data_IF_009209227386
#
_entry.id   IF_009209227386
#
_cell.length_a   1.000
_cell.length_b   1.000
_cell.length_c   1.000
_cell.angle_alpha   90.00
_cell.angle_beta   90.00
_cell.angle_gamma   90.00
#
_symmetry.space_group_name_H-M   'P 1'
#
loop_
_entity.id
_entity.type
_entity.pdbx_description
1 polymer ?
#
# COMPACT_ATOMS: atom_id res chain seq x y z
N UNK A 1 -18.33 -15.66 11.90
CA UNK A 1 -17.70 -14.67 11.50
C UNK A 1 -16.53 -15.07 10.78
N UNK A 2 -15.80 -15.00 9.42
CA UNK A 2 -14.73 -14.82 8.71
C UNK A 2 -13.75 -14.37 9.53
N UNK A 3 -12.24 -14.90 9.82
CA UNK A 3 -11.25 -14.48 9.52
C UNK A 3 -10.87 -13.10 9.05
N UNK A 4 -10.45 -11.79 9.88
CA UNK A 4 -10.42 -10.42 8.89
C UNK A 4 -8.86 -10.13 9.04
N UNK A 5 -8.38 -9.87 7.77
CA UNK A 5 -7.09 -9.18 7.61
C UNK A 5 -7.03 -7.73 7.26
N UNK A 6 -6.20 -7.41 8.01
CA UNK A 6 -5.97 -5.55 8.04
C UNK A 6 -4.73 -5.60 6.89
N UNK A 7 -4.97 -4.59 6.29
CA UNK A 7 -4.58 -4.37 4.76
C UNK A 7 -4.12 -2.87 4.92
N UNK A 8 -2.77 -1.91 4.84
CA UNK A 8 -2.40 -0.80 4.73
C UNK A 8 -1.51 -0.67 3.15
N UNK A 9 -1.37 0.21 2.94
CA UNK A 9 -0.21 0.91 2.07
C UNK A 9 1.05 1.61 2.44
N UNK A 10 2.30 1.53 1.97
CA UNK A 10 3.37 1.37 2.58
C UNK A 10 3.65 3.38 3.16
N UNK A 11 2.73 3.92 2.64
CA UNK A 11 2.28 5.54 3.35
C UNK A 11 1.78 5.49 4.41
N UNK A 12 1.51 4.40 5.19
CA UNK A 12 0.98 4.64 6.62
C UNK A 12 2.10 5.01 7.43
N UNK A 13 3.44 5.07 7.73
CA UNK A 13 4.74 5.44 8.64
C UNK A 13 4.34 4.26 10.41
N UNK A 14 3.26 3.24 9.95
CA UNK A 14 3.44 2.39 10.90
C UNK A 14 5.17 1.89 11.13
N UNK A 15 5.40 1.72 12.09
CA UNK A 15 6.55 1.29 12.93
C UNK A 15 6.50 -0.11 12.25
N UNK A 16 7.45 -0.67 12.16
CA UNK A 16 7.28 -2.34 12.42
C UNK A 16 6.44 -3.51 13.17
N UNK A 17 6.93 -2.86 14.94
CA UNK A 17 6.22 -3.70 15.79
C UNK A 17 5.11 -3.59 15.57
N UNK A 18 4.50 -2.22 15.46
CA UNK A 18 2.68 -2.31 14.94
C UNK A 18 2.29 -2.99 13.98
N UNK A 19 3.12 -3.01 12.99
CA UNK A 19 2.99 -3.71 11.50
C UNK A 19 2.92 -5.59 12.27
N UNK A 20 3.49 -5.91 12.86
CA UNK A 20 4.33 -7.47 13.17
C UNK A 20 3.48 -7.50 14.46
N UNK A 21 2.67 -6.69 15.46
CA UNK A 21 1.71 -7.28 16.76
C UNK A 21 0.47 -7.27 15.97
N UNK A 22 0.09 -6.37 14.79
CA UNK A 22 -1.27 -6.47 14.36
C UNK A 22 -1.78 -7.28 13.13
N UNK A 23 -0.28 -7.85 12.83
CA UNK A 23 -0.33 -8.66 11.48
C UNK A 23 -0.93 -7.79 10.42
N UNK A 24 -0.56 -6.64 9.97
CA UNK A 24 -1.07 -5.69 9.03
C UNK A 24 -0.15 -6.14 7.93
N UNK A 25 -0.74 -6.52 6.30
CA UNK A 25 -0.21 -6.40 5.25
C UNK A 25 0.69 -5.38 4.70
N UNK A 26 0.98 -5.06 3.90
CA UNK A 26 1.64 -3.43 3.15
C UNK A 26 1.41 -3.68 1.92
N UNK A 27 0.87 -3.27 0.90
CA UNK A 27 0.65 -2.76 -0.49
C UNK A 27 1.94 -1.54 -0.67
N UNK A 28 2.99 -2.20 -1.06
CA UNK A 28 3.75 -1.01 -1.42
C UNK A 28 3.86 -0.11 -2.70
N UNK A 29 3.51 1.52 -2.37
CA UNK A 29 4.01 2.44 -3.81
C UNK A 29 5.42 2.52 -4.10
N UNK A 30 5.28 3.27 -5.31
CA UNK A 30 6.96 3.45 -6.13
C UNK A 30 6.98 4.59 -5.83
N UNK A 31 8.90 4.02 -5.94
CA UNK A 31 9.37 5.87 -6.24
C UNK A 31 10.12 5.61 -7.45
N UNK A 32 10.28 6.63 -7.88
CA UNK A 32 11.27 6.43 -9.40
C UNK A 32 12.59 7.51 -9.22
N UNK A 33 13.54 7.24 -10.05
CA UNK A 33 14.55 8.31 -10.69
C UNK A 33 14.97 7.72 -12.02
N UNK A 34 14.02 8.54 -13.01
CA UNK A 34 14.44 8.66 -14.36
C UNK A 34 13.78 6.85 -14.85
N UNK A 35 14.46 5.93 -15.48
CA UNK A 35 13.70 4.49 -15.56
C UNK A 35 13.89 3.53 -14.53
N UNK A 36 14.62 3.98 -13.25
CA UNK A 36 15.02 3.13 -12.47
C UNK A 36 13.52 3.02 -11.00
N UNK A 37 12.94 2.37 -11.33
CA UNK A 37 11.24 2.04 -10.07
C UNK A 37 11.56 1.34 -8.69
N UNK A 38 11.02 2.24 -7.78
CA UNK A 38 11.83 0.76 -6.65
C UNK A 38 10.36 0.81 -5.53
N UNK A 39 9.76 -0.43 -4.96
CA UNK A 39 8.56 -0.07 -4.13
C UNK A 39 9.03 0.30 -2.78
N UNK A 40 8.61 1.12 -2.16
CA UNK A 40 8.87 1.99 -1.20
C UNK A 40 8.74 0.99 0.09
N UNK A 41 9.50 1.11 1.22
CA UNK A 41 9.93 0.43 2.18
C UNK A 41 10.30 -0.89 1.97
N UNK A 42 10.39 -1.57 0.43
CA UNK A 42 10.93 -2.89 0.40
C UNK A 42 11.95 -2.97 -0.35
N UNK A 43 12.43 -1.91 -1.87
CA UNK A 43 13.74 -2.07 -2.25
C UNK A 43 14.34 -0.98 -1.63
N UNK A 44 13.52 0.09 -1.54
CA UNK A 44 14.22 1.23 -1.34
C UNK A 44 13.61 2.10 0.68
N UNK A 45 14.21 2.51 1.22
CA UNK A 45 14.43 2.64 2.34
C UNK A 45 14.59 4.67 2.22
N UNK A 46 14.15 5.34 3.48
CA UNK A 46 14.24 6.47 3.64
C UNK A 46 15.73 7.17 3.47
N UNK A 47 16.50 6.40 4.07
CA UNK A 47 18.38 7.03 4.03
C UNK A 47 18.65 6.76 2.69
N UNK A 48 18.24 5.45 1.65
CA UNK A 48 18.55 5.21 0.38
C UNK A 48 18.03 5.97 -0.35
N UNK A 49 17.03 6.87 -0.18
CA UNK A 49 16.11 7.71 -1.24
C UNK A 49 16.78 8.85 -1.21
N UNK A 50 17.22 9.54 0.26
CA UNK A 50 17.61 10.77 0.34
C UNK A 50 19.18 10.54 -0.21
N UNK A 51 19.83 9.65 0.00
CA UNK A 51 21.80 9.25 -0.14
C UNK A 51 21.31 9.44 -2.28
N UNK A 52 20.68 8.80 -2.91
CA UNK A 52 19.82 8.78 -4.06
C UNK A 52 19.56 10.21 -4.71
N UNK A 53 19.26 10.99 -3.77
CA UNK A 53 18.41 12.21 -4.05
C UNK A 53 20.05 13.12 -4.44
N UNK A 54 21.02 13.21 -2.97
CA UNK A 54 22.27 13.72 -2.94
C UNK A 54 23.06 13.68 -4.09
N UNK A 55 22.77 12.04 -4.54
CA UNK A 55 24.31 11.81 -5.18
C UNK A 55 23.42 11.80 -6.81
N UNK A 56 21.97 11.83 -7.28
CA UNK A 56 21.82 12.86 -8.50
C UNK A 56 21.31 13.40 -8.96
N UNK A 57 21.07 14.58 -7.75
CA UNK A 57 20.70 16.17 -8.07
C UNK A 57 19.66 16.41 -8.38
N UNK A 58 18.36 15.10 -8.19
CA UNK A 58 17.11 15.66 -8.50
C UNK A 58 16.39 14.84 -7.45
N UNK A 59 15.28 15.29 -7.17
CA UNK A 59 14.24 14.70 -6.85
C UNK A 59 13.24 13.57 -7.47
N UNK A 60 13.12 12.56 -6.47
CA UNK A 60 12.27 11.38 -7.46
C UNK A 60 10.62 11.87 -7.60
N UNK A 61 10.18 10.86 -8.09
CA UNK A 61 8.59 10.81 -8.69
C UNK A 61 7.87 9.53 -8.17
N UNK A 62 7.01 9.46 -7.18
CA UNK A 62 6.19 8.58 -6.86
C UNK A 62 5.01 8.35 -7.75
N UNK A 63 4.15 7.24 -7.66
CA UNK A 63 3.70 6.62 -8.36
C UNK A 63 2.67 5.85 -7.46
N UNK A 64 1.21 5.65 -7.90
CA UNK A 64 0.47 4.93 -6.65
C UNK A 64 0.59 3.73 -7.26
N UNK A 65 0.60 2.47 -6.28
CA UNK A 65 0.12 0.98 -6.32
C UNK A 65 -1.11 0.98 -7.04
N UNK A 66 -0.98 -0.34 -8.38
CA UNK A 66 -1.69 -0.39 -9.49
C UNK A 66 -3.04 -1.35 -8.97
N UNK A 67 -4.17 -1.54 -9.46
CA UNK A 67 -4.92 -2.07 -8.91
C UNK A 67 -4.41 -3.75 -9.21
N UNK A 68 -3.30 -4.11 -9.84
CA UNK A 68 -2.77 -5.60 -10.26
C UNK A 68 -2.17 -6.18 -8.82
N UNK A 69 -1.30 -4.81 -7.89
CA UNK A 69 -0.39 -4.89 -7.13
C UNK A 69 -1.53 -5.48 -5.81
N UNK A 70 -2.56 -4.82 -5.70
CA UNK A 70 -3.78 -5.06 -4.88
C UNK A 70 -4.63 -6.05 -5.21
N UNK A 71 -5.09 -6.65 -6.04
CA UNK A 71 -5.76 -8.05 -6.82
C UNK A 71 -4.78 -9.27 -6.34
N UNK A 72 -3.09 -9.08 -6.50
CA UNK A 72 -2.37 -10.17 -6.40
C UNK A 72 -2.19 -9.91 -4.37
N UNK A 73 -1.84 -9.22 -4.19
CA UNK A 73 -1.88 -8.73 -2.30
C UNK A 73 -3.28 -9.64 -1.71
N UNK A 74 -4.19 -8.75 -2.20
CA UNK A 74 -5.83 -9.41 -1.76
C UNK A 74 -5.99 -10.90 -1.73
N UNK A 75 -6.24 -11.56 -3.20
CA UNK A 75 -6.25 -12.90 -3.40
C UNK A 75 -6.34 -14.29 -2.63
N UNK A 76 -4.63 -14.21 -2.38
CA UNK A 76 -4.37 -15.29 -0.98
C UNK A 76 -5.26 -15.65 -0.26
N UNK A 77 -5.65 -14.63 0.56
CA UNK A 77 -6.30 -14.32 1.92
C UNK A 77 -7.52 -14.20 1.39
N UNK A 78 -8.21 -14.12 0.49
CA UNK A 78 -9.63 -14.35 0.07
C UNK A 78 -9.58 -15.74 -0.25
N UNK A 79 -8.90 -16.02 -0.90
CA UNK A 79 -8.97 -17.99 -1.35
C UNK A 79 -8.72 -18.44 -0.11
N UNK A 80 -7.48 -18.55 1.18
CA UNK A 80 -8.06 -19.08 2.51
C UNK A 80 -9.42 -18.71 3.38
N UNK A 81 -10.05 -18.25 2.60
CA UNK A 81 -11.43 -17.89 3.05
C UNK A 81 -11.70 -16.48 4.30
N UNK A 82 -10.57 -15.92 4.23
CA UNK A 82 -10.63 -14.33 5.11
C UNK A 82 -11.40 -13.44 4.33
N UNK A 83 -11.60 -12.61 5.02
CA UNK A 83 -12.19 -10.92 4.51
C UNK A 83 -11.34 -10.03 5.02
N UNK A 84 -10.91 -9.31 4.32
CA UNK A 84 -9.81 -8.25 4.33
C UNK A 84 -10.78 -6.69 4.34
N UNK A 85 -9.95 -6.22 5.98
CA UNK A 85 -10.30 -4.69 5.36
C UNK A 85 -8.96 -3.62 4.94
N UNK A 86 -8.98 -3.14 4.17
CA UNK A 86 -8.16 -1.97 3.94
C UNK A 86 -8.31 -0.64 3.95
N UNK A 87 -7.39 0.22 4.52
CA UNK A 87 -7.14 1.64 5.02
C UNK A 87 -5.62 1.83 4.87
N UNK A 88 -5.27 2.82 3.59
CA UNK A 88 -4.34 3.58 3.36
C UNK A 88 -4.40 5.17 3.21
N UNK A 89 -3.96 5.43 1.91
CA UNK A 89 -3.36 6.66 1.83
C UNK A 89 -5.05 7.12 0.88
N UNK A 90 -5.52 8.39 1.37
CA UNK A 90 -6.54 8.63 1.36
C UNK A 90 -7.04 9.13 -0.15
N UNK A 91 -8.40 9.10 -0.54
CA UNK A 91 -8.81 9.26 -2.02
C UNK A 91 -8.59 10.51 -2.59
N UNK A 92 -8.23 11.68 -1.51
CA UNK A 92 -7.76 13.45 -2.02
C UNK A 92 -6.13 13.47 -2.48
N UNK A 93 -5.47 12.10 -1.91
CA UNK A 93 -3.67 11.95 -1.83
C UNK A 93 -3.62 11.61 -3.02
N UNK A 94 -4.15 10.10 -3.13
CA UNK A 94 -3.53 9.05 -4.81
C UNK A 94 -4.63 8.66 -5.08
N UNK A 95 -4.00 8.30 -6.73
CA UNK A 95 -5.08 7.43 -6.71
C UNK A 95 -5.02 5.73 -6.38
N UNK A 96 -4.11 5.64 -5.70
CA UNK A 96 -3.81 4.08 -4.50
C UNK A 96 -5.06 3.81 -4.39
N UNK A 97 -6.12 4.76 -3.53
CA UNK A 97 -7.13 4.42 -2.99
C UNK A 97 -8.05 3.66 -3.87
N UNK A 98 -8.58 4.36 -5.35
CA UNK A 98 -9.01 4.09 -6.24
C UNK A 98 -8.62 2.53 -7.23
N UNK A 99 -7.30 2.26 -6.94
CA UNK A 99 -7.06 0.67 -7.42
C UNK A 99 -7.31 -0.34 -6.46
N UNK A 100 -7.30 0.63 -5.02
CA UNK A 100 -7.66 -0.79 -4.31
C UNK A 100 -9.20 -1.22 -4.28
N UNK A 101 -10.02 -0.05 -4.54
CA UNK A 101 -11.57 -0.18 -5.02
C UNK A 101 -11.55 -1.10 -6.01
N UNK A 102 -10.92 -0.77 -7.09
CA UNK A 102 -11.31 -1.22 -8.40
C UNK A 102 -10.79 -3.31 -8.21
N UNK A 103 -9.91 -3.10 -7.54
CA UNK A 103 -9.33 -4.93 -7.38
C UNK A 103 -10.73 -5.47 -6.11
N UNK A 104 -10.67 -4.70 -5.10
CA UNK A 104 -11.94 -5.26 -4.26
C UNK A 104 -13.38 -5.65 -5.43
N UNK A 105 -13.68 -4.79 -6.23
CA UNK A 105 -14.26 -5.22 -6.92
C UNK A 105 -14.33 -6.52 -7.71
N UNK A 106 -13.14 -7.32 -7.94
CA UNK A 106 -13.04 -8.02 -8.25
C UNK A 106 -12.85 -9.56 -7.87
N UNK A 107 -13.49 -9.64 -6.31
CA UNK A 107 -14.08 -10.37 -5.46
C UNK A 107 -15.34 -10.26 -5.20
N UNK A 108 -16.38 -11.09 -4.59
CA UNK A 108 -17.33 -11.03 -3.85
C UNK A 108 -17.78 -10.07 -3.28
N UNK A 109 -19.32 -9.39 -3.50
CA UNK A 109 -19.39 -8.33 -2.72
C UNK A 109 -19.07 -8.60 -1.09
N UNK A 110 -18.88 -7.68 -0.39
CA UNK A 110 -18.13 -8.05 0.91
C UNK A 110 -16.86 -8.61 1.34
N UNK A 111 -16.54 -9.34 0.48
CA UNK A 111 -14.54 -10.14 0.46
C UNK A 111 -14.22 -9.01 1.06
N UNK A 112 -14.08 -7.74 0.21
CA UNK A 112 -12.76 -6.45 0.29
C UNK A 112 -13.79 -5.39 0.86
N UNK A 113 -13.43 -4.65 2.23
CA UNK A 113 -13.40 -3.53 2.86
C UNK A 113 -12.82 -2.38 2.23
N UNK A 114 -13.25 -1.44 1.55
CA UNK A 114 -11.94 -0.41 1.26
C UNK A 114 -12.47 0.97 2.24
N UNK A 115 -11.64 1.33 3.17
CA UNK A 115 -12.21 2.29 3.93
C UNK A 115 -11.23 3.86 3.48
N UNK A 116 -11.64 4.84 3.00
CA UNK A 116 -11.32 5.93 2.74
C UNK A 116 -10.74 6.70 4.23
N UNK A 117 -9.33 6.53 4.39
CA UNK A 117 -8.74 7.40 5.48
C UNK A 117 -9.01 9.14 5.39
N UNK A 118 -9.50 9.73 4.65
CA UNK A 118 -9.24 11.01 4.09
C UNK A 118 -7.86 11.60 4.70
N UNK A 119 -6.53 10.32 4.92
CA UNK A 119 -5.09 11.14 5.91
C UNK A 119 -4.36 10.60 4.70
N UNK A 120 -2.93 11.01 5.42
CA UNK A 120 -2.18 10.38 4.63
C UNK A 120 -0.92 10.15 6.17
N UNK A 121 0.27 9.50 5.99
CA UNK A 121 0.88 8.99 7.08
C UNK A 121 0.16 9.14 8.46
N UNK A 122 0.82 8.89 9.61
CA UNK A 122 0.03 8.82 11.05
C UNK A 122 -0.39 9.54 11.90
N UNK A 123 -0.76 10.74 11.22
CA UNK A 123 -0.82 12.60 11.68
C UNK A 123 -2.22 13.16 11.03
#
# INVERSE_FOLDING_TARGET
MREIVLFSDSTCDLNEQLIKEADIKIVPLYVGFNEEIYKDGEEINPEGLYNKVEELGFLPKTSAASMVDFYEAFKPYIEDGKDIIYLGIGSKFSTTFNNALLAAREFDEGRVTIIDSENLSTS
#
